data_IF_473026517973
#
_entry.id   IF_473026517973
#
_cell.length_a   1.000
_cell.length_b   1.000
_cell.length_c   1.000
_cell.angle_alpha   90.00
_cell.angle_beta   90.00
_cell.angle_gamma   90.00
#
_symmetry.space_group_name_H-M   'P 1'
#
loop_
_entity.id
_entity.type
_entity.pdbx_description
1 polymer ?
#
# COMPACT_ATOMS: atom_id res chain seq x y z
N UNK A 1 13.53 -14.84 -3.19
CA UNK A 1 13.23 -13.73 -3.84
C UNK A 1 13.48 -12.50 -3.25
N UNK A 2 14.32 -11.25 -4.41
CA UNK A 2 14.10 -9.97 -3.43
C UNK A 2 13.02 -9.41 -3.09
N UNK A 3 12.08 -8.87 -2.26
CA UNK A 3 11.02 -8.19 -2.60
C UNK A 3 11.38 -6.98 -3.06
N UNK A 4 10.89 -6.98 -4.17
CA UNK A 4 11.09 -5.71 -4.84
C UNK A 4 10.18 -4.46 -4.06
N UNK A 5 10.66 -3.28 -3.31
CA UNK A 5 9.78 -2.60 -2.55
C UNK A 5 9.78 -1.72 -3.41
N UNK A 6 8.31 -1.13 -4.54
CA UNK A 6 8.41 -0.33 -5.15
C UNK A 6 8.15 1.15 -4.07
N UNK A 7 9.54 2.21 -4.88
CA UNK A 7 9.16 3.25 -4.05
C UNK A 7 7.69 4.32 -4.70
N UNK A 8 7.01 4.70 -3.95
CA UNK A 8 5.72 5.61 -4.31
C UNK A 8 5.64 6.56 -3.69
N UNK A 9 5.26 8.17 -4.17
CA UNK A 9 5.51 9.71 -2.90
C UNK A 9 3.91 9.69 -3.31
N UNK A 10 3.25 9.99 -2.59
CA UNK A 10 1.52 9.75 -2.16
C UNK A 10 1.53 11.58 -2.01
N UNK A 11 0.69 12.41 -2.53
CA UNK A 11 0.29 13.72 -1.90
C UNK A 11 -0.95 13.46 -1.11
N UNK A 12 -0.95 13.46 0.11
CA UNK A 12 -1.87 13.46 0.74
C UNK A 12 -2.47 14.68 1.70
N UNK A 13 -4.15 15.05 1.90
CA UNK A 13 -4.40 16.12 2.56
C UNK A 13 -3.44 15.95 4.18
N UNK A 14 -4.00 17.54 4.93
CA UNK A 14 -3.02 17.66 5.89
C UNK A 14 -3.64 17.11 6.81
N UNK A 15 -4.93 16.38 6.57
CA UNK A 15 -6.12 16.12 8.21
C UNK A 15 -5.57 14.62 7.67
N UNK A 16 -5.37 14.26 6.82
CA UNK A 16 -5.62 12.63 6.70
C UNK A 16 -4.12 12.07 7.03
N UNK A 17 -2.87 13.48 6.56
CA UNK A 17 -1.46 12.88 7.10
C UNK A 17 -2.00 12.84 8.79
N UNK A 18 -2.59 13.73 9.48
CA UNK A 18 -2.32 13.94 10.79
C UNK A 18 -3.10 12.53 11.51
N UNK A 19 -4.39 12.40 11.18
CA UNK A 19 -4.69 11.05 11.41
C UNK A 19 -3.99 9.83 11.14
N UNK A 20 -3.08 9.90 10.56
CA UNK A 20 -2.19 8.31 10.65
C UNK A 20 -1.16 8.99 11.30
N UNK A 21 -0.83 9.99 11.34
CA UNK A 21 0.32 10.06 12.60
C UNK A 21 0.19 9.64 14.02
N UNK A 22 -1.18 9.96 14.30
CA UNK A 22 -1.86 9.38 15.42
C UNK A 22 -2.26 8.17 15.63
N UNK A 23 -2.61 7.42 14.44
CA UNK A 23 -2.95 6.35 15.11
C UNK A 23 -1.31 5.18 14.44
N UNK A 24 -0.32 5.70 14.26
CA UNK A 24 0.48 5.47 14.21
C UNK A 24 1.62 5.16 15.55
N UNK A 25 0.94 6.88 16.26
CA UNK A 25 1.37 6.62 17.59
C UNK A 25 1.02 6.15 18.80
N UNK A 26 -0.25 5.68 18.46
CA UNK A 26 -1.10 4.75 19.20
C UNK A 26 -0.57 3.03 18.83
N UNK A 27 -0.12 3.06 17.89
CA UNK A 27 0.02 1.53 17.66
C UNK A 27 1.43 1.55 18.06
N UNK A 28 2.64 2.28 18.24
CA UNK A 28 3.84 1.86 18.58
C UNK A 28 4.09 1.85 16.91
N UNK A 29 4.08 2.50 15.80
CA UNK A 29 4.67 1.86 14.39
C UNK A 29 4.66 3.16 13.76
N UNK A 30 6.01 2.87 12.82
CA UNK A 30 5.96 3.81 11.51
C UNK A 30 4.49 4.58 11.08
N UNK A 31 4.64 5.36 10.39
CA UNK A 31 3.86 6.03 9.50
C UNK A 31 3.44 5.14 8.54
N UNK A 32 4.82 4.88 7.99
CA UNK A 32 4.63 3.88 6.69
C UNK A 32 4.13 2.27 6.35
N UNK A 33 4.85 2.11 8.06
CA UNK A 33 4.37 0.66 8.37
C UNK A 33 2.62 0.59 8.52
N UNK A 34 2.43 1.63 8.77
CA UNK A 34 0.84 2.15 9.25
C UNK A 34 0.15 1.92 8.16
N UNK A 35 0.56 2.29 7.07
CA UNK A 35 -0.04 2.90 5.34
C UNK A 35 0.08 1.51 4.77
N UNK A 36 1.14 0.87 5.29
CA UNK A 36 1.56 -0.47 4.35
C UNK A 36 0.41 -1.52 4.83
N UNK A 37 0.60 -1.35 6.10
CA UNK A 37 -0.89 -2.18 6.34
C UNK A 37 -2.13 -1.98 6.21
N UNK A 38 -2.24 -0.69 6.13
CA UNK A 38 -4.00 -0.39 5.86
C UNK A 38 -3.71 -0.42 4.64
N UNK A 39 -2.94 -0.04 3.61
CA UNK A 39 -3.14 -0.78 2.37
C UNK A 39 -3.39 -2.02 2.31
N UNK A 40 -2.87 -3.17 2.03
CA UNK A 40 -2.81 -4.84 2.43
C UNK A 40 -4.10 -4.90 2.66
N UNK A 41 -5.04 -4.85 3.98
CA UNK A 41 -5.85 -4.73 4.70
C UNK A 41 -7.09 -4.17 3.17
N UNK A 42 -7.29 -3.45 2.69
CA UNK A 42 -8.08 -2.61 2.00
C UNK A 42 -8.19 -3.36 0.74
N UNK A 43 -6.82 -3.78 0.19
CA UNK A 43 -7.09 -4.99 -1.59
C UNK A 43 -7.31 -6.06 -0.58
N UNK A 44 -6.80 -6.84 0.33
CA UNK A 44 -7.62 -8.09 1.00
C UNK A 44 -9.65 -7.82 0.56
N UNK A 45 -9.98 -6.86 1.68
CA UNK A 45 -10.88 -6.66 1.86
C UNK A 45 -11.97 -6.40 0.33
N UNK A 46 -11.10 -5.56 -0.78
CA UNK A 46 -11.51 -5.69 -2.22
C UNK A 46 -11.72 -6.52 -2.70
N UNK A 47 -10.62 -7.81 -2.62
CA UNK A 47 -10.79 -9.47 -3.02
C UNK A 47 -11.64 -10.07 -2.95
N UNK A 48 -12.34 -9.91 -1.47
CA UNK A 48 -12.90 -10.45 -0.82
C UNK A 48 -14.50 -9.97 -1.36
N UNK A 49 -14.49 -8.60 -1.34
CA UNK A 49 -15.81 -8.39 -2.48
C UNK A 49 -16.00 -8.72 -3.74
N UNK A 50 -15.00 -8.32 -4.49
CA UNK A 50 -15.15 -8.30 -6.08
C UNK A 50 -14.10 -9.57 -6.25
N UNK A 51 -13.80 -10.17 -5.29
CA UNK A 51 -12.92 -11.58 -6.13
C UNK A 51 -11.48 -10.70 -6.23
N UNK A 52 -10.72 -12.11 -6.60
CA UNK A 52 -9.14 -12.44 -6.64
C UNK A 52 -8.24 -10.84 -7.99
N UNK A 53 -7.94 -10.16 -7.02
CA UNK A 53 -6.93 -9.34 -8.29
C UNK A 53 -5.86 -10.28 -9.04
N UNK A 54 -5.99 -10.80 -10.24
CA UNK A 54 -5.25 -11.15 -10.77
C UNK A 54 -4.10 -10.58 -11.46
N UNK A 55 -2.96 -10.23 -10.43
CA UNK A 55 -1.45 -9.81 -11.67
C UNK A 55 -1.10 -10.62 -12.31
N UNK A 56 -0.28 -10.54 -13.92
CA UNK A 56 0.64 -10.83 -13.66
C UNK A 56 2.34 -10.82 -14.35
N UNK A 57 2.97 -11.28 -14.60
CA UNK A 57 4.55 -10.60 -14.52
C UNK A 57 4.74 -8.82 -14.79
N UNK A 58 3.73 -8.70 -16.42
CA UNK A 58 4.08 -7.90 -16.61
C UNK A 58 3.15 -6.40 -15.94
N UNK A 59 2.00 -7.13 -14.89
CA UNK A 59 1.47 -5.77 -14.26
C UNK A 59 2.55 -5.39 -12.98
N UNK A 60 3.83 -6.34 -12.60
CA UNK A 60 4.27 -5.89 -11.27
C UNK A 60 5.83 -5.59 -11.93
N UNK A 61 6.09 -6.45 -13.08
CA UNK A 61 7.51 -5.76 -13.80
C UNK A 61 7.91 -4.67 -14.54
N UNK A 62 6.63 -4.13 -15.22
CA UNK A 62 6.10 -3.46 -16.12
C UNK A 62 6.85 -4.66 -17.51
N UNK A 63 6.49 -4.39 -19.17
CA UNK A 63 7.12 -4.58 -20.02
C UNK A 63 8.49 -4.08 -19.88
N UNK A 64 9.99 -4.20 -19.96
CA UNK A 64 10.72 -3.70 -20.03
C UNK A 64 10.84 -3.53 -21.88
N UNK A 65 9.70 -2.77 -22.60
CA UNK A 65 10.00 -2.53 -23.81
C UNK A 65 9.03 -1.03 -24.30
N UNK A 66 9.54 0.01 -24.60
CA UNK A 66 10.28 -0.21 -25.85
C UNK A 66 10.74 1.27 -26.03
#
# INVERSE_FOLDING_TARGET
MAVIRGLFTLRIDIRTHAKIRKIAGMERRSMTNIIELMLTREIEQYELEHGEIRLTDDDIYGKPDE
#
